data_IF_500732049994
#
_entry.id   IF_500732049994
#
_cell.length_a   1.000
_cell.length_b   1.000
_cell.length_c   1.000
_cell.angle_alpha   90.00
_cell.angle_beta   90.00
_cell.angle_gamma   90.00
#
_symmetry.space_group_name_H-M   'P 1'
#
loop_
_entity.id
_entity.type
_entity.pdbx_description
1 polymer ?
#
# COMPACT_ATOMS: atom_id res chain seq x y z
N UNK A 1 -14.97 1.17 -1.17
CA UNK A 1 -13.41 1.98 -0.98
C UNK A 1 -12.68 0.64 -1.40
N UNK A 2 -11.67 1.03 -2.48
CA UNK A 2 -10.89 0.71 -2.93
C UNK A 2 -9.58 1.13 -2.66
N UNK A 3 -8.49 0.43 -2.06
CA UNK A 3 -7.39 0.25 -1.72
C UNK A 3 -6.10 -0.53 -2.47
N UNK A 4 -5.47 -0.10 -3.45
CA UNK A 4 -4.50 -0.61 -4.75
C UNK A 4 -3.53 -1.41 -3.61
N UNK A 5 -2.84 -2.04 -4.79
CA UNK A 5 -1.76 -2.86 -3.90
C UNK A 5 -1.04 -2.65 -3.08
N UNK A 6 -0.18 -3.05 -2.08
CA UNK A 6 0.96 -2.74 -0.90
C UNK A 6 2.17 -3.50 -1.64
N UNK A 7 3.12 -2.52 -2.05
CA UNK A 7 4.54 -3.09 -2.39
C UNK A 7 5.06 -4.05 -1.50
N UNK A 8 6.07 -5.10 -2.04
CA UNK A 8 7.26 -5.35 -1.12
C UNK A 8 8.60 -4.83 -1.63
N UNK A 9 9.63 -5.13 -0.58
CA UNK A 9 10.70 -4.02 -0.31
C UNK A 9 11.87 -5.54 -0.19
N UNK A 10 11.87 -6.38 -1.09
CA UNK A 10 13.15 -7.23 -1.38
C UNK A 10 14.53 -6.39 -1.56
N UNK A 11 15.82 -6.67 -0.71
CA UNK A 11 17.03 -6.48 -1.56
C UNK A 11 17.84 -7.65 -1.42
N UNK A 12 18.95 -7.18 -2.16
CA UNK A 12 20.22 -7.93 -1.87
C UNK A 12 19.50 -10.12 -2.07
N UNK A 13 18.18 -9.90 -3.36
CA UNK A 13 17.85 -10.93 -3.44
C UNK A 13 16.16 -10.72 -3.71
N UNK A 14 15.65 -11.97 -4.15
CA UNK A 14 14.21 -12.09 -4.13
C UNK A 14 13.64 -12.88 -2.85
N UNK A 15 12.48 -12.83 -2.77
CA UNK A 15 11.41 -13.73 -1.54
C UNK A 15 12.02 -15.16 -1.39
N UNK A 16 12.68 -15.53 -2.53
CA UNK A 16 13.05 -16.95 -2.15
C UNK A 16 14.43 -17.45 -2.60
N UNK A 17 14.86 -16.35 -2.95
CA UNK A 17 16.56 -16.41 -3.13
C UNK A 17 17.74 -15.25 -2.36
N UNK A 18 16.95 -15.56 -1.10
CA UNK A 18 18.19 -14.82 0.29
C UNK A 18 17.58 -12.82 0.35
N UNK A 19 16.83 -12.68 -0.50
CA UNK A 19 16.20 -11.17 -0.47
C UNK A 19 16.09 -10.53 1.40
N UNK A 20 15.86 -9.72 1.51
CA UNK A 20 16.20 -9.02 3.10
C UNK A 20 15.45 -7.38 2.35
N UNK A 21 15.27 -6.89 3.68
CA UNK A 21 14.27 -5.29 3.74
C UNK A 21 15.25 -5.03 4.90
N UNK A 22 16.52 -4.40 5.03
CA UNK A 22 17.57 -3.77 6.46
C UNK A 22 17.37 -2.29 6.48
N UNK A 23 16.63 -1.87 5.17
CA UNK A 23 16.81 -0.42 5.37
C UNK A 23 15.42 0.34 7.03
N UNK A 24 16.38 1.36 6.99
CA UNK A 24 15.95 1.89 8.26
C UNK A 24 15.54 3.44 8.45
N UNK A 25 15.49 3.93 7.12
CA UNK A 25 14.71 4.98 6.83
C UNK A 25 14.37 5.14 5.31
N UNK A 26 13.55 5.64 5.06
CA UNK A 26 13.03 5.73 3.55
C UNK A 26 13.59 6.14 2.58
N UNK A 27 12.59 5.69 0.97
CA UNK A 27 13.51 6.47 0.19
C UNK A 27 13.61 7.70 -0.19
N UNK A 28 14.64 8.38 -0.62
CA UNK A 28 14.49 9.29 -1.38
C UNK A 28 14.05 9.10 -2.82
N UNK A 29 14.01 10.15 -3.63
CA UNK A 29 13.23 10.58 -4.61
C UNK A 29 14.18 9.60 -6.16
N UNK A 30 14.86 9.72 -5.98
CA UNK A 30 15.96 8.83 -6.75
C UNK A 30 15.72 7.50 -6.48
N UNK A 31 15.85 7.01 -5.14
CA UNK A 31 15.90 5.43 -4.81
C UNK A 31 14.42 5.30 -5.02
N UNK A 32 13.74 5.34 -4.99
CA UNK A 32 12.08 5.40 -5.30
C UNK A 32 11.84 4.37 -6.65
N UNK A 33 11.52 3.46 -6.50
CA UNK A 33 10.95 3.29 -8.24
C UNK A 33 10.00 2.08 -8.28
N UNK A 34 9.13 2.35 -9.06
CA UNK A 34 7.57 1.60 -9.21
C UNK A 34 8.29 1.55 -10.56
N UNK A 35 8.33 0.08 -10.65
CA UNK A 35 8.16 -0.74 -11.92
C UNK A 35 7.83 -1.89 -12.24
N UNK A 36 8.18 -2.29 -13.08
CA UNK A 36 8.09 -4.17 -13.52
C UNK A 36 6.43 -4.66 -13.04
N UNK A 37 6.57 -5.87 -12.35
CA UNK A 37 5.31 -5.96 -12.04
C UNK A 37 3.88 -5.36 -11.30
N UNK A 38 5.30 -4.26 -10.12
CA UNK A 38 4.50 -3.67 -9.25
C UNK A 38 3.86 -2.38 -10.14
N UNK A 39 4.34 -1.59 -10.83
CA UNK A 39 3.61 -0.80 -11.98
C UNK A 39 2.35 -1.44 -12.32
N UNK A 40 2.58 -2.64 -13.06
CA UNK A 40 1.67 -3.09 -14.10
C UNK A 40 0.22 -3.28 -13.12
N UNK A 41 0.60 -4.34 -11.54
CA UNK A 41 -0.20 -4.70 -11.07
C UNK A 41 -1.50 -2.72 -10.68
N UNK A 42 -0.40 -2.15 -10.45
CA UNK A 42 -1.07 -0.36 -10.20
C UNK A 42 -1.80 -0.01 -10.77
N UNK A 43 -1.56 -0.34 -12.45
CA UNK A 43 -2.32 0.41 -13.34
C UNK A 43 -3.43 -0.56 -13.40
N UNK A 44 -3.27 -1.73 -13.46
CA UNK A 44 -4.55 -2.53 -13.81
C UNK A 44 -5.85 -2.16 -12.74
N UNK A 45 -4.97 -2.21 -11.54
CA UNK A 45 -6.15 -1.73 -10.45
C UNK A 45 -6.87 -0.57 -10.69
N UNK A 46 -6.22 0.84 -11.27
CA UNK A 46 -6.47 2.00 -11.70
C UNK A 46 -7.74 1.50 -12.66
N UNK A 47 -7.00 1.12 -13.64
CA UNK A 47 -8.26 0.72 -15.02
C UNK A 47 -9.42 0.06 -14.52
N UNK A 48 -9.72 -1.08 -13.60
CA UNK A 48 -10.62 -1.81 -13.44
C UNK A 48 -11.74 -0.99 -12.16
N UNK A 49 -10.72 0.15 -11.50
CA UNK A 49 -11.44 0.61 -10.63
C UNK A 49 -12.21 2.15 -11.45
N UNK A 50 -11.70 2.67 -12.60
CA UNK A 50 -12.24 3.38 -13.02
C UNK A 50 -13.78 2.78 -14.18
N UNK A 51 -13.39 1.73 -14.57
CA UNK A 51 -14.61 0.46 -14.83
C UNK A 51 -15.59 0.62 -13.73
N UNK A 52 -15.65 -0.12 -12.48
CA UNK A 52 -16.47 -0.19 -11.41
C UNK A 52 -16.87 1.30 -11.19
N UNK A 53 -16.23 2.23 -11.12
CA UNK A 53 -16.80 3.42 -10.86
C UNK A 53 -17.79 4.26 -11.46
N UNK A 54 -17.73 4.39 -13.11
CA UNK A 54 -18.53 4.78 -14.27
C UNK A 54 -19.57 3.36 -13.85
N UNK A 55 -19.51 2.43 -14.22
CA UNK A 55 -20.63 1.65 -13.99
C UNK A 55 -21.67 1.87 -12.54
N UNK A 56 -20.60 2.15 -11.06
CA UNK A 56 -21.72 2.32 -10.24
C UNK A 56 -22.07 3.91 -10.29
N UNK A 57 -21.47 4.89 -10.82
CA UNK A 57 -22.24 6.18 -11.00
C UNK A 57 -23.57 6.14 -11.80
N UNK A 58 -23.38 5.01 -12.84
CA UNK A 58 -24.48 4.71 -13.82
C UNK A 58 -26.07 4.39 -12.84
N UNK A 59 -25.45 3.13 -12.19
CA UNK A 59 -26.47 2.14 -11.71
C UNK A 59 -26.47 3.34 -10.65
N UNK A 60 -26.61 4.06 -10.34
CA UNK A 60 -26.94 5.14 -9.18
C UNK A 60 -26.96 4.73 -7.33
N UNK A 61 -26.49 3.39 -7.13
CA UNK A 61 -26.17 2.42 -6.56
C UNK A 61 -25.60 1.99 -5.57
N UNK A 62 -23.90 2.69 -5.79
CA UNK A 62 -22.67 2.42 -5.38
C UNK A 62 -22.01 3.57 -5.76
N UNK A 63 -21.52 4.16 -4.56
CA UNK A 63 -20.42 5.33 -5.08
C UNK A 63 -18.58 4.26 -4.82
N UNK A 64 -18.20 4.36 -5.50
CA UNK A 64 -16.83 3.76 -5.48
C UNK A 64 -15.61 5.03 -5.30
N UNK A 65 -14.88 4.72 -4.47
CA UNK A 65 -13.71 5.70 -3.60
C UNK A 65 -12.56 4.96 -3.72
N UNK A 66 -11.02 5.95 -4.10
CA UNK A 66 -9.51 5.29 -4.14
C UNK A 66 -9.31 5.74 -3.21
N UNK A 67 -8.71 4.80 -2.27
CA UNK A 67 -7.27 5.42 -1.00
C UNK A 67 -6.08 4.76 -1.59
N UNK A 68 -5.80 5.61 -2.53
CA UNK A 68 -4.45 6.07 -3.44
C UNK A 68 -3.14 5.46 -1.96
N UNK A 69 -2.64 4.87 -1.42
CA UNK A 69 -1.92 4.99 -0.36
C UNK A 69 -0.61 4.27 -1.47
N UNK A 70 -0.81 3.92 -2.61
CA UNK A 70 0.45 3.13 -3.26
C UNK A 70 1.99 3.81 -3.10
N UNK A 71 1.87 5.34 -3.67
CA UNK A 71 3.45 6.05 -3.46
C UNK A 71 3.90 6.10 -2.31
N UNK A 72 2.94 6.49 -1.55
CA UNK A 72 2.86 6.22 0.00
C UNK A 72 4.27 5.63 0.35
N UNK A 73 3.64 3.93 -0.04
CA UNK A 73 4.21 3.43 0.48
C UNK A 73 5.30 2.44 -0.37
N UNK A 74 5.38 2.49 -1.39
CA UNK A 74 6.61 2.39 -2.09
C UNK A 74 7.51 3.09 -1.56
N UNK A 75 7.77 4.48 -0.84
CA UNK A 75 8.45 5.22 -0.33
C UNK A 75 9.15 4.58 1.51
N UNK A 76 8.50 3.52 1.39
CA UNK A 76 8.78 3.42 3.22
C UNK A 76 9.04 1.90 3.23
N UNK A 77 10.43 1.24 2.68
CA UNK A 77 11.00 0.14 2.86
C UNK A 77 11.65 -0.15 4.27
N UNK A 78 11.38 1.35 5.09
CA UNK A 78 12.28 0.82 5.99
C UNK A 78 10.83 0.26 7.09
N UNK A 79 9.85 0.68 6.73
CA UNK A 79 8.42 -0.10 7.42
C UNK A 79 8.17 -1.26 7.56
N UNK A 80 9.34 -2.49 6.78
CA UNK A 80 9.13 -3.71 7.16
C UNK A 80 9.69 -4.21 8.26
N UNK A 81 9.33 -6.02 9.15
CA UNK A 81 9.51 -6.63 10.03
C UNK A 81 10.74 -7.29 9.50
N UNK A 82 11.08 -7.81 8.62
CA UNK A 82 12.40 -8.28 8.01
C UNK A 82 12.43 -9.38 9.02
N UNK A 83 13.46 -9.79 9.72
CA UNK A 83 13.84 -11.28 10.47
C UNK A 83 12.85 -10.36 11.60
N UNK A 84 12.49 -9.89 11.82
CA UNK A 84 11.58 -9.43 13.46
C UNK A 84 10.09 -9.75 13.29
N UNK A 85 9.27 -10.23 12.56
CA UNK A 85 7.70 -10.44 12.25
C UNK A 85 7.34 -11.64 13.37
N UNK A 86 8.46 -12.55 13.58
CA UNK A 86 8.00 -13.70 14.23
C UNK A 86 9.26 -13.84 15.13
N UNK A 87 8.25 -15.00 16.04
CA UNK A 87 9.01 -15.61 17.58
C UNK A 87 11.12 -15.66 17.32
N UNK A 88 11.75 -15.31 17.84
CA UNK A 88 12.95 -15.07 17.90
C UNK A 88 13.55 -16.31 17.67
N UNK A 89 12.79 -17.74 18.24
CA UNK A 89 13.34 -19.19 17.82
C UNK A 89 12.48 -19.42 16.01
N UNK A 90 12.02 -18.63 15.86
CA UNK A 90 11.67 -19.36 14.28
C UNK A 90 12.22 -18.71 13.37
N UNK A 91 13.37 -19.81 13.07
CA UNK A 91 14.07 -19.47 11.69
C UNK A 91 13.21 -19.15 10.23
N UNK A 92 12.35 -18.35 10.28
CA UNK A 92 11.87 -17.99 8.99
C UNK A 92 12.34 -17.09 7.94
N UNK A 93 12.27 -17.35 6.66
CA UNK A 93 12.42 -15.90 5.74
C UNK A 93 12.18 -14.57 6.00
N UNK A 94 13.10 -13.22 5.69
CA UNK A 94 12.33 -12.25 6.02
C UNK A 94 10.82 -11.61 5.10
N UNK A 95 10.20 -10.95 6.22
CA UNK A 95 9.08 -10.98 5.26
C UNK A 95 9.38 -9.21 5.38
N UNK A 96 9.29 -9.19 3.90
CA UNK A 96 9.62 -7.64 3.51
C UNK A 96 7.98 -7.38 2.82
N UNK A 97 6.91 -7.90 2.90
CA UNK A 97 5.54 -7.95 2.26
C UNK A 97 4.69 -7.42 3.20
N UNK A 98 4.70 -7.10 4.56
CA UNK A 98 4.24 -6.89 5.85
C UNK A 98 4.87 -5.87 6.27
N UNK A 99 3.98 -5.29 6.71
CA UNK A 99 4.49 -3.88 7.62
C UNK A 99 4.55 -4.01 9.64
N UNK A 100 5.38 -3.17 10.28
CA UNK A 100 5.70 -2.76 11.52
C UNK A 100 4.24 -2.13 11.83
N UNK A 101 4.34 -2.21 13.24
CA UNK A 101 2.97 -1.73 13.78
C UNK A 101 3.42 -1.50 15.12
N UNK A 102 3.40 -0.12 15.25
CA UNK A 102 3.29 1.02 14.95
C UNK A 102 3.93 1.41 13.49
N UNK A 103 3.55 2.11 12.63
CA UNK A 103 4.34 2.06 11.24
C UNK A 103 3.81 2.93 10.13
N UNK A 104 4.38 2.39 8.97
CA UNK A 104 3.15 2.85 7.55
C UNK A 104 2.09 3.04 7.54
N UNK A 105 1.50 1.49 7.60
CA UNK A 105 -0.07 1.35 7.68
C UNK A 105 -0.54 2.49 8.46
N UNK A 106 -0.03 2.74 9.55
CA UNK A 106 -0.98 3.89 10.17
C UNK A 106 -1.57 4.83 9.90
N UNK A 107 -0.72 5.54 8.51
CA UNK A 107 -1.35 6.12 7.21
C UNK A 107 -2.20 6.03 6.47
N UNK A 108 -2.30 4.75 6.42
CA UNK A 108 -3.69 4.34 5.32
C UNK A 108 -4.88 4.38 6.60
N UNK A 109 -5.06 3.78 7.93
CA UNK A 109 -5.54 4.51 9.14
C UNK A 109 -6.28 6.18 8.78
N UNK A 110 -5.47 6.59 9.22
CA UNK A 110 -5.45 8.10 8.64
C UNK A 110 -5.77 8.89 7.38
N UNK A 111 -5.32 8.18 6.22
CA UNK A 111 -5.85 9.00 4.86
C UNK A 111 -8.03 8.14 4.63
N UNK A 112 -7.43 7.17 5.52
CA UNK A 112 -8.89 6.45 5.66
C UNK A 112 -10.04 7.11 6.49
N UNK A 113 -9.17 7.55 7.57
CA UNK A 113 -10.69 8.68 8.17
C UNK A 113 -10.61 9.77 7.74
N UNK A 114 -9.66 10.76 7.15
CA UNK A 114 -9.62 12.07 6.39
C UNK A 114 -10.86 11.81 5.41
N UNK A 115 -10.50 11.00 4.14
CA UNK A 115 -11.46 10.56 3.33
C UNK A 115 -13.02 10.16 4.03
N UNK A 116 -13.19 9.73 5.06
CA UNK A 116 -15.04 9.74 5.50
C UNK A 116 -15.07 10.56 5.99
N UNK A 117 -14.29 11.51 6.75
CA UNK A 117 -14.75 13.02 7.32
C UNK A 117 -14.95 14.01 6.54
N UNK A 118 -14.37 13.98 5.00
CA UNK A 118 -14.68 14.90 3.75
C UNK A 118 -15.78 14.21 3.20
N UNK A 119 -16.48 13.06 3.16
CA UNK A 119 -17.59 12.42 2.75
C UNK A 119 -18.78 12.42 3.75
N UNK A 120 -18.50 12.66 5.28
CA UNK A 120 -19.84 13.18 6.09
C UNK A 120 -19.88 15.13 6.09
N UNK A 121 -18.79 15.67 5.50
CA UNK A 121 -18.91 17.20 5.64
C UNK A 121 -19.62 17.68 4.52
N UNK A 122 -18.89 16.50 3.63
CA UNK A 122 -20.10 17.28 2.16
C UNK A 122 -21.22 16.57 2.19
N UNK A 123 -21.57 15.42 3.01
CA UNK A 123 -23.59 15.18 3.54
C UNK A 123 -23.67 16.32 4.04
N UNK A 124 -23.52 16.67 5.63
CA UNK A 124 -23.87 17.58 5.72
C UNK A 124 -23.68 18.80 5.38
N UNK A 125 -23.32 19.27 4.34
CA UNK A 125 -23.37 20.71 3.85
C UNK A 125 -24.31 20.71 2.37
N UNK A 126 -24.97 19.32 1.97
CA UNK A 126 -26.24 19.01 1.02
C UNK A 126 -27.54 19.57 1.45
#
# INVERSE_FOLDING_TARGET
>A
MLRPFSPAHFENGDWNNGGNCNRTRPFNNQEMKLDGYELKMYMIQLEEFKVAEKEGRKRGSVKFKLLDTTEAMVMRPDGHPNHYGHWPHEKKLPDCVHWCMPGPVDTWNELLLATLKMEGDEFIQR
#
